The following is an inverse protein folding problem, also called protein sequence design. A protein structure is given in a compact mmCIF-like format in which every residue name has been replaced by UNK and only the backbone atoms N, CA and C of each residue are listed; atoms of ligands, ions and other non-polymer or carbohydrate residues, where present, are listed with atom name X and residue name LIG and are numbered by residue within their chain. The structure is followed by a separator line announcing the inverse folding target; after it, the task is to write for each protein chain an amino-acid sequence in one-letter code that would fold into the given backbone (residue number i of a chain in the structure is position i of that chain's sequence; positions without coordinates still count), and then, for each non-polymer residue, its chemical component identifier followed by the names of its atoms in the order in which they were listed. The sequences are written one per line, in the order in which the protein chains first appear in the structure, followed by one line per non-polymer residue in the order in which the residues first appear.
data_IF_180741388780
#
_entry.id   IF_180741388780
#
_cell.length_a   1.000
_cell.length_b   1.000
_cell.length_c   1.000
_cell.angle_alpha   90.00
_cell.angle_beta   90.00
_cell.angle_gamma   90.00
#
_symmetry.space_group_name_H-M   'P 1'
#
loop_
_entity.id
_entity.type
_entity.pdbx_description
1 polymer ?
#
# COMPACT_ATOMS: atom_id res chain seq x y z
N UNK A 1 17.10 -7.73 -16.57
CA UNK A 1 16.28 -7.77 -15.18
C UNK A 1 14.72 -8.00 -14.87
N UNK A 2 14.37 -9.17 -15.02
CA UNK A 2 12.75 -9.00 -15.33
C UNK A 2 12.24 -10.28 -15.26
N UNK A 3 12.37 -10.64 -13.61
CA UNK A 3 11.18 -11.51 -12.62
C UNK A 3 11.68 -11.49 -11.39
N UNK A 4 10.80 -11.27 -10.21
CA UNK A 4 10.56 -11.92 -9.08
C UNK A 4 11.05 -11.65 -7.78
N UNK A 5 12.52 -11.73 -8.14
CA UNK A 5 13.25 -11.66 -7.32
C UNK A 5 13.18 -10.54 -5.76
N UNK A 6 11.89 -9.85 -5.64
CA UNK A 6 11.46 -8.63 -4.98
C UNK A 6 10.12 -9.35 -4.34
N UNK A 7 9.58 -9.83 -3.36
CA UNK A 7 8.54 -10.17 -2.85
C UNK A 7 8.41 -8.85 -2.00
N UNK A 8 7.52 -8.13 -2.33
CA UNK A 8 6.52 -6.50 -1.68
C UNK A 8 6.14 -7.29 -0.37
N UNK A 9 6.27 -6.94 0.61
CA UNK A 9 5.37 -7.03 1.93
C UNK A 9 4.42 -6.43 1.80
N UNK A 10 3.13 -6.17 1.37
CA UNK A 10 2.05 -6.07 1.40
C UNK A 10 1.35 -5.90 3.04
N UNK A 11 1.18 -4.75 3.46
CA UNK A 11 0.78 -4.57 4.87
C UNK A 11 -0.92 -4.20 4.79
N UNK A 12 -1.73 -3.32 4.18
CA UNK A 12 -2.84 -2.85 3.50
C UNK A 12 -3.42 -2.16 2.13
N UNK A 13 -4.46 -2.79 1.88
CA UNK A 13 -4.59 -1.78 0.50
C UNK A 13 -6.12 -0.74 1.24
N UNK A 14 -6.20 -0.67 0.45
CA UNK A 14 -7.32 0.76 0.31
C UNK A 14 -8.07 1.32 -1.18
N UNK A 15 -9.22 0.89 -1.38
CA UNK A 15 -9.67 1.70 -2.61
C UNK A 15 -9.30 3.01 -3.07
N UNK A 16 -9.12 3.13 -4.47
CA UNK A 16 -8.59 4.39 -4.77
C UNK A 16 -9.54 5.15 -4.38
N UNK A 17 -10.69 5.54 -4.01
CA UNK A 17 -11.75 6.56 -3.68
C UNK A 17 -11.62 6.60 -2.33
N UNK A 18 -10.52 5.58 -1.77
CA UNK A 18 -10.02 6.40 -0.15
C UNK A 18 -8.26 6.55 0.05
N UNK A 19 -7.86 7.28 -1.15
CA UNK A 19 -6.62 7.34 -1.29
C UNK A 19 -6.16 8.33 0.03
N UNK A 20 -6.61 9.07 0.41
CA UNK A 20 -6.70 10.18 1.41
C UNK A 20 -6.67 9.40 2.73
N UNK A 21 -7.44 8.62 3.13
CA UNK A 21 -7.04 7.85 4.13
C UNK A 21 -5.95 6.28 4.30
N UNK A 22 -5.69 6.07 3.09
CA UNK A 22 -4.62 5.30 3.03
C UNK A 22 -3.22 6.58 3.00
N UNK A 23 -3.44 7.70 2.96
CA UNK A 23 -2.11 8.75 3.11
C UNK A 23 -1.68 9.06 4.68
N UNK A 24 -3.34 9.40 5.46
CA UNK A 24 -3.66 9.06 6.89
C UNK A 24 -2.19 8.20 7.43
N UNK A 25 -3.17 6.72 7.14
CA UNK A 25 -2.46 6.25 7.83
C UNK A 25 -0.72 5.80 7.60
N UNK A 26 -0.41 6.02 6.30
CA UNK A 26 1.32 5.93 6.65
C UNK A 26 1.63 7.10 6.87
N UNK A 27 0.75 8.64 7.13
CA UNK A 27 1.42 9.48 7.97
C UNK A 27 1.65 9.17 9.14
N UNK A 28 0.64 8.79 9.83
CA UNK A 28 0.28 8.23 11.21
C UNK A 28 1.52 6.51 11.44
N UNK A 29 2.67 6.33 10.44
CA UNK A 29 3.70 5.42 10.56
C UNK A 29 3.12 4.20 10.98
N UNK A 30 1.86 3.87 10.29
CA UNK A 30 1.02 2.52 10.74
C UNK A 30 1.67 1.47 9.87
N UNK A 31 2.17 1.90 8.87
CA UNK A 31 2.74 0.79 7.80
C UNK A 31 3.84 0.05 8.30
N UNK A 32 3.93 -1.48 8.11
CA UNK A 32 5.28 -1.89 8.56
C UNK A 32 5.59 -2.47 6.93
N UNK A 33 4.68 -2.66 5.59
CA UNK A 33 4.65 -2.70 4.35
C UNK A 33 4.41 -1.60 3.59
N UNK A 34 4.26 -2.30 2.31
CA UNK A 34 3.44 -1.54 1.31
C UNK A 34 2.12 -1.51 1.44
N UNK A 35 1.66 0.08 0.87
CA UNK A 35 0.05 0.09 0.87
C UNK A 35 -0.43 0.39 -0.56
N UNK A 36 -1.83 -0.75 -0.73
CA UNK A 36 -1.94 -0.40 -1.97
C UNK A 36 -3.22 0.28 -2.45
N UNK A 37 -3.33 0.87 -3.16
CA UNK A 37 -4.41 1.72 -3.76
C UNK A 37 -5.10 0.72 -4.99
N UNK A 38 -6.74 0.40 -5.19
CA UNK A 38 -7.11 -0.59 -5.87
C UNK A 38 -8.46 -0.07 -6.24
N UNK A 39 -8.52 -0.16 -7.36
CA UNK A 39 -9.30 0.18 -8.65
C UNK A 39 -10.76 -0.74 -8.71
N UNK A 40 -11.19 -1.20 -7.68
CA UNK A 40 -12.35 -1.96 -7.88
C UNK A 40 -13.23 -1.43 -8.11
#
# INVERSE_FOLDING_TARGET
MVAGDLQPIIDTSFPMAEAQAAHDYVAANRNTGKVILTLA
#
